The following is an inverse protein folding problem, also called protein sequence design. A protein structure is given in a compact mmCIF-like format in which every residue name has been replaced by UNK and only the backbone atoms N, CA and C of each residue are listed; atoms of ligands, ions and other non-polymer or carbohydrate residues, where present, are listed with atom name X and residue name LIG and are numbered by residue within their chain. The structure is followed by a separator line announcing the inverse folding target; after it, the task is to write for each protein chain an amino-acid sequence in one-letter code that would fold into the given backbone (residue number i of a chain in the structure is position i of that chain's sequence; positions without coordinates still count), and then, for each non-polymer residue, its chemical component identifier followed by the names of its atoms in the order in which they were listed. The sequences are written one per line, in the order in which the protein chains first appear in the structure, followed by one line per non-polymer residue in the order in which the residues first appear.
data_IF_495142085356
#
_entry.id   IF_495142085356
#
_cell.length_a   1.000
_cell.length_b   1.000
_cell.length_c   1.000
_cell.angle_alpha   90.00
_cell.angle_beta   90.00
_cell.angle_gamma   90.00
#
_symmetry.space_group_name_H-M   'P 1'
#
loop_
_entity.id
_entity.type
_entity.pdbx_description
1 polymer ?
#
# COMPACT_ATOMS: atom_id res chain seq x y z
N UNK A 1 -10.31 0.98 15.27
CA UNK A 1 -8.80 1.99 14.74
C UNK A 1 -8.43 1.36 13.82
N UNK A 2 -8.78 1.98 12.50
CA UNK A 2 -8.66 1.44 10.76
C UNK A 2 -7.31 1.94 10.62
N UNK A 3 -6.26 0.93 10.41
CA UNK A 3 -4.82 0.98 9.55
C UNK A 3 -4.73 2.04 8.75
N UNK A 4 -4.51 3.34 8.85
CA UNK A 4 -4.28 4.45 8.14
C UNK A 4 -3.28 4.03 6.34
N UNK A 5 -3.90 4.09 5.53
CA UNK A 5 -3.47 4.29 3.98
C UNK A 5 -1.79 4.79 4.43
N UNK A 6 -0.84 4.42 5.23
CA UNK A 6 0.18 4.86 4.86
C UNK A 6 0.86 4.63 3.60
N UNK A 7 1.25 5.83 2.78
CA UNK A 7 2.18 5.61 1.66
C UNK A 7 3.42 5.67 2.16
N UNK A 8 3.62 4.43 2.45
CA UNK A 8 4.34 3.69 3.18
C UNK A 8 6.13 4.10 2.06
N UNK A 9 5.69 3.98 0.40
CA UNK A 9 6.83 4.05 -0.27
C UNK A 9 6.53 5.13 -1.23
N UNK A 10 8.29 5.86 -1.62
CA UNK A 10 8.14 6.87 -2.71
C UNK A 10 7.60 6.12 -4.28
N UNK A 11 6.64 5.22 -3.98
CA UNK A 11 6.70 4.63 -5.89
C UNK A 11 4.91 4.52 -5.83
N UNK A 12 5.11 4.32 -7.54
CA UNK A 12 3.32 4.00 -7.87
C UNK A 12 3.52 2.68 -8.36
N UNK A 13 2.51 2.37 -7.92
CA UNK A 13 2.23 1.01 -8.43
C UNK A 13 1.60 0.77 -10.04
N UNK A 14 2.20 -0.12 -10.74
CA UNK A 14 1.59 -0.34 -12.03
C UNK A 14 0.46 -1.73 -11.78
N UNK A 15 -0.82 -0.61 -11.37
CA UNK A 15 -2.39 -1.89 -11.15
C UNK A 15 -2.73 -2.66 -11.99
N UNK A 16 -2.45 -3.39 -13.27
CA UNK A 16 -2.77 -4.22 -13.86
C UNK A 16 -1.42 -5.51 -13.79
N UNK A 17 -0.87 -4.65 -13.68
CA UNK A 17 0.72 -5.92 -12.96
C UNK A 17 0.58 -6.69 -11.79
N UNK A 18 0.08 -5.81 -10.91
CA UNK A 18 -0.02 -6.50 -10.08
C UNK A 18 -0.36 -7.78 -9.32
N UNK A 19 -1.67 -8.54 -10.15
CA UNK A 19 -1.34 -10.10 -10.16
C UNK A 19 -0.40 -11.33 -10.68
N UNK A 20 0.27 -10.37 -11.87
CA UNK A 20 1.25 -11.37 -12.29
C UNK A 20 2.65 -11.16 -11.75
N UNK A 21 2.60 -10.09 -10.78
CA UNK A 21 3.42 -9.71 -9.85
C UNK A 21 3.71 -11.09 -8.69
N UNK A 22 2.33 -10.97 -8.12
CA UNK A 22 1.63 -11.87 -6.88
C UNK A 22 1.66 -13.29 -7.47
N UNK A 23 1.77 -13.77 -8.91
CA UNK A 23 2.08 -15.25 -9.35
C UNK A 23 3.59 -15.10 -9.44
N UNK A 24 4.43 -14.02 -9.66
CA UNK A 24 5.80 -14.30 -9.92
C UNK A 24 6.38 -14.96 -11.58
N UNK A 25 5.12 -14.33 -12.35
CA UNK A 25 5.39 -14.08 -13.97
C UNK A 25 6.42 -13.19 -14.16
N UNK A 26 6.84 -12.58 -13.19
CA UNK A 26 7.97 -11.73 -13.95
C UNK A 26 8.82 -10.96 -12.33
N UNK A 27 9.75 -10.21 -12.30
CA UNK A 27 10.12 -9.38 -11.16
C UNK A 27 9.29 -8.40 -10.76
N UNK A 28 8.70 -8.45 -9.54
CA UNK A 28 7.71 -7.53 -9.12
C UNK A 28 8.21 -6.14 -8.99
N UNK A 29 9.63 -5.84 -9.23
CA UNK A 29 9.60 -4.26 -9.35
C UNK A 29 9.81 -3.78 -10.93
N UNK A 30 8.79 -4.53 -11.79
CA UNK A 30 8.31 -4.09 -13.22
C UNK A 30 6.92 -3.55 -12.61
N UNK A 31 6.28 -4.20 -11.63
CA UNK A 31 5.27 -4.04 -11.38
C UNK A 31 4.53 -2.29 -10.35
N UNK A 32 6.29 -1.67 -10.11
CA UNK A 32 6.33 -0.06 -9.91
C UNK A 32 7.04 0.52 -10.14
N UNK A 33 7.09 2.45 -9.74
CA UNK A 33 7.76 2.98 -10.70
C UNK A 33 8.25 4.24 -9.60
N UNK A 34 9.68 4.43 -9.61
CA UNK A 34 9.49 5.77 -8.31
C UNK A 34 8.73 6.69 -8.90
N UNK A 35 8.46 7.43 -7.77
CA UNK A 35 7.90 9.04 -7.90
C UNK A 35 8.46 10.01 -8.22
N UNK A 36 10.25 10.18 -7.95
CA UNK A 36 10.92 10.98 -8.23
C UNK A 36 11.61 10.14 -9.56
N UNK A 37 11.06 10.37 -10.29
CA UNK A 37 11.95 10.13 -11.61
C UNK A 37 12.70 11.29 -11.90
N UNK A 38 14.05 11.28 -12.84
CA UNK A 38 14.67 12.51 -13.19
C UNK A 38 14.35 13.70 -14.28
N UNK A 39 13.29 12.83 -15.29
CA UNK A 39 11.89 14.03 -15.62
C UNK A 39 11.20 14.37 -14.69
N UNK A 40 10.93 14.07 -13.99
CA UNK A 40 9.80 14.53 -12.78
C UNK A 40 9.89 16.08 -12.74
N UNK A 41 9.25 17.22 -13.27
CA UNK A 41 9.95 18.58 -13.29
C UNK A 41 8.30 18.86 -11.87
N UNK A 42 8.22 18.41 -11.33
CA UNK A 42 7.29 19.04 -10.09
C UNK A 42 8.38 18.77 -8.36
N UNK A 43 7.45 19.74 -7.24
CA UNK A 43 7.63 19.54 -6.27
C UNK A 43 6.78 18.55 -5.26
N UNK A 44 7.76 17.39 -5.02
CA UNK A 44 7.12 16.09 -4.70
C UNK A 44 7.30 16.38 -3.00
N UNK A 45 6.11 16.45 -2.30
CA UNK A 45 5.66 16.73 -0.76
C UNK A 45 5.59 15.51 -0.36
N UNK A 46 6.50 14.10 0.30
CA UNK A 46 5.89 13.31 0.81
C UNK A 46 5.23 12.97 2.21
N UNK A 47 3.86 13.70 2.19
CA UNK A 47 2.78 13.81 3.65
C UNK A 47 1.54 13.50 3.52
N UNK A 48 0.84 13.12 4.53
CA UNK A 48 -0.53 12.92 4.32
C UNK A 48 -1.37 13.92 3.92
N UNK A 49 -2.73 14.21 3.55
CA UNK A 49 -3.59 15.47 3.36
C UNK A 49 -4.47 15.19 4.52
N UNK A 50 -4.22 15.99 5.53
CA UNK A 50 -5.24 15.47 6.47
C UNK A 50 -7.03 16.63 6.72
N UNK A 51 -6.53 17.79 6.19
CA UNK A 51 -7.22 18.50 5.90
C UNK A 51 -7.80 19.96 4.62
N UNK A 52 -8.84 19.99 4.24
CA UNK A 52 -8.60 20.63 2.85
C UNK A 52 -9.28 21.81 3.39
N UNK A 53 -8.82 23.21 3.34
CA UNK A 53 -9.27 24.46 3.43
C UNK A 53 -9.75 25.05 2.31
N UNK A 54 -11.12 25.55 1.98
CA UNK A 54 -11.52 25.55 0.71
C UNK A 54 -11.52 27.28 0.54
N UNK A 55 -12.01 27.88 1.47
CA UNK A 55 -11.63 29.43 1.88
C UNK A 55 -10.29 30.05 2.06
N UNK A 56 -9.37 29.46 2.52
CA UNK A 56 -8.13 30.17 2.42
C UNK A 56 -7.20 29.31 1.49
N UNK A 57 -7.94 28.53 0.49
CA UNK A 57 -7.35 27.80 -0.61
C UNK A 57 -6.18 27.19 -0.25
N UNK A 58 -6.02 26.51 1.07
CA UNK A 58 -4.86 25.55 1.41
C UNK A 58 -5.39 24.49 1.75
N UNK A 59 -4.16 23.53 1.76
CA UNK A 59 -4.31 22.06 2.30
C UNK A 59 -3.66 21.89 3.46
N UNK A 60 -3.97 21.16 4.69
CA UNK A 60 -3.70 20.84 5.97
C UNK A 60 -2.79 19.52 5.91
N UNK A 61 -1.34 18.75 5.96
CA UNK A 61 -0.50 18.20 5.88
C UNK A 61 0.14 18.12 6.57
N UNK A 62 0.46 16.37 7.26
CA UNK A 62 1.19 15.78 7.96
C UNK A 62 2.33 15.11 7.15
N UNK A 63 3.87 15.18 7.79
CA UNK A 63 5.00 14.34 6.83
C UNK A 63 4.45 12.67 7.27
N UNK A 64 4.86 12.21 5.89
CA UNK A 64 4.86 10.51 5.95
C UNK A 64 5.58 9.80 6.60
N UNK A 65 6.48 10.35 8.00
CA UNK A 65 7.86 10.09 8.30
C UNK A 65 7.66 9.43 10.08
N UNK A 66 7.40 8.81 10.98
CA UNK A 66 7.03 8.41 12.06
C UNK A 66 7.86 9.07 13.21
N UNK A 67 8.92 9.52 12.56
CA UNK A 67 9.66 10.40 13.37
C UNK A 67 9.22 12.05 13.51
N UNK A 68 8.09 12.38 12.58
CA UNK A 68 7.93 13.45 12.07
C UNK A 68 6.06 13.54 12.16
N UNK A 69 5.69 12.79 13.47
CA UNK A 69 3.88 12.85 13.24
C UNK A 69 3.37 13.53 13.84
N UNK A 70 3.96 14.06 14.62
CA UNK A 70 3.18 14.76 15.23
C UNK A 70 3.49 16.58 14.98
N UNK A 71 3.80 16.57 13.74
CA UNK A 71 4.15 17.86 12.88
C UNK A 71 2.78 18.39 12.10
N UNK A 72 2.74 19.32 11.57
CA UNK A 72 2.05 19.43 10.54
C UNK A 72 2.40 20.74 9.81
N UNK A 73 1.63 21.19 8.37
CA UNK A 73 2.20 22.18 7.57
C UNK A 73 1.20 22.55 6.62
N UNK A 74 1.40 23.89 6.13
CA UNK A 74 0.26 24.32 5.22
C UNK A 74 0.77 24.32 3.67
N UNK A 75 0.15 23.66 2.90
CA UNK A 75 0.56 24.01 1.34
C UNK A 75 -0.71 25.06 0.83
N UNK A 76 -0.30 25.96 0.21
CA UNK A 76 -1.19 26.40 -0.79
C UNK A 76 -1.32 26.30 -2.11
N UNK A 77 -2.70 26.03 -2.56
CA UNK A 77 -2.69 26.40 -4.29
C UNK A 77 -3.62 26.75 -4.58
N UNK A 78 -3.77 27.60 -6.28
CA UNK A 78 -4.67 28.38 -6.91
C UNK A 78 -6.02 27.53 -7.05
N UNK A 79 -5.09 26.00 -7.69
CA UNK A 79 -6.48 24.85 -8.16
C UNK A 79 -5.87 23.74 -7.39
N UNK A 80 -6.79 22.44 -7.33
CA UNK A 80 -6.16 21.44 -6.44
C UNK A 80 -6.90 19.93 -6.91
N UNK A 81 -6.22 19.48 -7.58
CA UNK A 81 -6.95 17.90 -8.23
C UNK A 81 -6.75 16.79 -7.31
N UNK A 82 -7.72 16.29 -6.88
CA UNK A 82 -7.86 15.09 -5.88
C UNK A 82 -7.86 13.93 -6.54
N UNK A 83 -6.61 12.85 -5.96
CA UNK A 83 -6.48 11.80 -6.74
C UNK A 83 -6.36 10.81 -5.39
N UNK A 84 -6.94 10.50 -4.37
CA UNK A 84 -6.25 9.80 -2.99
C UNK A 84 -6.52 8.15 -3.83
N UNK A 85 -7.31 7.78 -4.75
CA UNK A 85 -7.24 5.82 -4.98
C UNK A 85 -8.67 5.74 -3.28
N UNK A 86 -8.25 4.72 -3.36
CA UNK A 86 -9.52 3.77 -2.77
C UNK A 86 -8.92 2.97 -1.90
N UNK A 87 -10.27 2.78 -0.71
CA UNK A 87 -9.62 1.63 0.59
C UNK A 87 -10.13 0.44 -0.03
N UNK A 88 -9.59 -1.03 0.62
CA UNK A 88 -10.33 -2.05 -0.01
C UNK A 88 -11.50 -1.86 1.37
N UNK A 89 -12.76 -2.55 0.28
CA UNK A 89 -13.98 -2.70 1.38
C UNK A 89 -13.72 -4.26 1.61
N UNK A 90 -14.17 -4.20 3.08
CA UNK A 90 -14.37 -5.43 3.97
C UNK A 90 -15.71 -5.83 3.66
N UNK A 91 -16.50 -5.16 3.49
CA UNK A 91 -18.12 -5.10 3.34
C UNK A 91 -18.81 -5.59 4.74
N UNK A 92 -18.06 -5.07 5.84
CA UNK A 92 -18.47 -6.01 7.11
C UNK A 92 -18.11 -7.71 7.27
N UNK A 93 -17.45 -8.05 6.65
CA UNK A 93 -17.29 -9.64 7.06
C UNK A 93 -16.36 -9.52 8.10
N UNK A 94 -16.77 -10.37 9.37
CA UNK A 94 -15.23 -10.42 10.13
C UNK A 94 -14.70 -10.89 9.99
N UNK A 95 -13.26 -10.56 10.47
CA UNK A 95 -11.66 -11.53 10.12
C UNK A 95 -10.87 -11.02 8.53
N UNK A 96 -11.79 -10.74 7.83
CA UNK A 96 -11.24 -10.20 6.47
C UNK A 96 -9.44 -9.76 6.79
N UNK A 97 -9.41 -8.40 7.43
CA UNK A 97 -8.28 -7.97 8.14
C UNK A 97 -6.99 -8.94 8.77
N UNK A 98 -7.33 -10.08 9.20
CA UNK A 98 -6.59 -10.90 10.10
C UNK A 98 -6.13 -11.96 8.56
N UNK A 99 -7.16 -12.27 7.91
CA UNK A 99 -7.08 -13.50 7.33
C UNK A 99 -6.59 -13.27 5.99
N UNK A 100 -6.57 -11.94 5.43
CA UNK A 100 -7.32 -11.82 3.98
C UNK A 100 -5.64 -10.81 3.37
N UNK A 101 -5.31 -11.41 2.30
CA UNK A 101 -4.00 -10.54 1.91
C UNK A 101 -4.67 -9.55 0.54
N UNK A 102 -4.99 -8.19 0.85
CA UNK A 102 -5.23 -7.30 0.06
C UNK A 102 -4.15 -7.00 -1.21
N UNK A 103 -4.31 -6.73 -2.18
CA UNK A 103 -2.86 -7.15 -3.17
C UNK A 103 -3.22 -5.33 -3.43
N UNK A 104 -2.80 -4.50 -3.11
CA UNK A 104 -2.49 -3.06 -3.81
C UNK A 104 -1.67 -2.55 -4.02
N UNK A 105 -0.10 -3.21 -3.73
CA UNK A 105 0.92 -2.80 -4.41
C UNK A 105 1.96 -3.84 -4.35
N UNK A 106 3.37 -3.96 -5.00
CA UNK A 106 4.16 -4.55 -4.96
C UNK A 106 4.36 -5.08 -3.42
N UNK A 107 4.36 -4.57 -2.39
CA UNK A 107 4.90 -4.73 -0.94
C UNK A 107 3.79 -6.16 -0.94
N UNK A 108 2.18 -5.99 -1.11
CA UNK A 108 1.27 -6.79 -0.82
C UNK A 108 1.65 -7.91 -1.96
N UNK A 109 2.10 -8.03 -3.26
CA UNK A 109 2.28 -8.97 -3.69
C UNK A 109 2.89 -9.72 -3.44
N UNK A 110 4.19 -9.38 -2.64
CA UNK A 110 5.28 -9.84 -2.27
C UNK A 110 4.84 -10.65 -1.19
N UNK A 111 4.45 -10.31 -0.26
CA UNK A 111 3.32 -10.92 0.94
C UNK A 111 2.76 -11.69 0.71
N UNK A 112 1.48 -11.78 -0.44
CA UNK A 112 0.80 -13.07 -1.13
C UNK A 112 1.83 -14.17 -1.58
N UNK A 113 2.96 -13.89 -2.03
CA UNK A 113 3.99 -14.98 -2.66
C UNK A 113 4.58 -15.34 -1.32
N UNK A 114 5.33 -14.99 -0.89
CA UNK A 114 5.62 -15.65 0.65
C UNK A 114 4.68 -16.58 0.94
N UNK A 115 3.62 -16.26 1.48
CA UNK A 115 2.76 -17.03 2.34
C UNK A 115 2.54 -18.10 1.33
N UNK A 116 2.45 -18.36 0.14
CA UNK A 116 1.88 -19.32 -0.70
C UNK A 116 3.64 -20.20 -0.76
N UNK A 117 4.66 -19.75 -1.12
CA UNK A 117 5.26 -20.32 -0.87
C UNK A 117 5.92 -21.23 0.22
N UNK A 118 6.12 -20.32 1.73
CA UNK A 118 5.36 -21.12 2.94
C UNK A 118 4.53 -22.22 3.44
N UNK A 119 3.77 -22.16 2.81
CA UNK A 119 2.82 -23.12 3.09
C UNK A 119 3.05 -24.31 1.90
N UNK A 120 3.86 -24.20 0.44
CA UNK A 120 3.92 -25.44 0.05
C UNK A 120 5.18 -26.20 0.30
N UNK A 121 6.67 -24.86 1.34
CA UNK A 121 7.45 -26.07 1.87
C UNK A 121 7.20 -26.40 3.67
N UNK A 122 5.79 -26.30 3.83
CA UNK A 122 5.29 -26.61 4.98
C UNK A 122 4.40 -28.03 4.80
N UNK A 123 4.10 -27.98 3.63
CA UNK A 123 2.57 -29.22 3.30
C UNK A 123 4.09 -30.19 2.80
N UNK A 124 5.53 -29.96 2.15
CA UNK A 124 6.51 -30.90 1.91
C UNK A 124 7.06 -31.59 2.97
N UNK A 125 6.79 -31.32 3.98
CA UNK A 125 7.03 -31.83 5.50
C UNK A 125 6.89 -33.18 5.09
N UNK A 126 7.33 -34.34 5.99
CA UNK A 126 7.13 -35.57 6.19
C UNK A 126 6.21 -35.55 7.71
N UNK A 127 5.17 -36.32 7.48
CA UNK A 127 4.21 -36.28 8.81
C UNK A 127 2.88 -35.10 8.66
N UNK A 128 2.36 -33.88 7.58
CA UNK A 128 2.00 -32.92 8.07
C UNK A 128 0.39 -33.78 7.56
N UNK A 129 0.15 -35.19 7.68
CA UNK A 129 -1.41 -35.65 7.47
C UNK A 129 -2.30 -35.62 8.55
N UNK A 130 -1.76 -35.04 10.02
CA UNK A 130 -3.12 -35.48 11.02
C UNK A 130 -2.89 -33.24 11.96
N UNK A 131 -1.80 -32.50 11.41
CA UNK A 131 -1.69 -31.39 12.00
C UNK A 131 -2.46 -30.26 11.10
N UNK A 132 -2.59 -30.43 9.77
CA UNK A 132 -3.07 -29.34 8.76
C UNK A 132 -4.91 -29.58 9.26
N UNK A 133 -5.41 -30.66 9.73
CA UNK A 133 -6.99 -30.39 10.02
C UNK A 133 -7.49 -29.04 10.10
N UNK A 134 -6.24 -28.06 10.99
CA UNK A 134 -7.13 -26.97 11.81
C UNK A 134 -6.48 -25.72 11.97
N UNK A 135 -5.77 -25.95 11.11
CA UNK A 135 -4.96 -24.45 10.35
C UNK A 135 -5.47 -23.45 9.72
#
# INVERSE_FOLDING_TARGET
MTPSFRPKKPTSAVTPLLASAACRLFDPRVAHEPIRRRDFHARYIKAYVIDVVFHTQTVVCQPAFEQLKDEQFNVFYDKMVITPGRRSNKFGIPNVEENAIFVKNVANANTMRSRVNDLLEMASLPRVSEVASHL
#
